data_IF_026405085386
#
_entry.id   IF_026405085386
#
_cell.length_a   1.000
_cell.length_b   1.000
_cell.length_c   1.000
_cell.angle_alpha   90.00
_cell.angle_beta   90.00
_cell.angle_gamma   90.00
#
_symmetry.space_group_name_H-M   'P 1'
#
loop_
_entity.id
_entity.type
_entity.pdbx_description
1 polymer ?
#
# COMPACT_ATOMS: atom_id res chain seq x y z
N UNK A 1 -2.60 50.61 1.25
CA UNK A 1 -3.60 49.62 0.62
C UNK A 1 -2.71 48.76 -0.07
N UNK A 2 -2.25 47.68 0.07
CA UNK A 2 -1.53 46.47 -0.16
C UNK A 2 -1.87 45.52 0.86
N UNK A 3 -2.94 43.97 0.51
CA UNK A 3 -2.68 42.95 1.46
C UNK A 3 -1.64 42.23 0.96
N UNK A 4 -1.31 41.26 1.87
CA UNK A 4 -0.60 40.61 1.57
C UNK A 4 -0.91 38.99 2.46
N UNK A 5 -1.38 37.90 1.72
CA UNK A 5 -2.19 37.15 2.57
C UNK A 5 -1.22 35.93 2.02
N UNK A 6 -1.30 35.28 3.77
CA UNK A 6 -0.30 34.48 4.47
C UNK A 6 -1.56 33.08 4.04
N UNK A 7 -1.76 32.82 3.17
CA UNK A 7 -2.28 30.88 3.31
C UNK A 7 -1.13 29.76 3.58
N UNK A 8 -1.71 29.73 5.07
CA UNK A 8 -1.05 28.66 5.71
C UNK A 8 -1.80 27.36 4.85
N UNK A 9 -0.97 26.36 4.17
CA UNK A 9 -1.54 25.29 4.07
C UNK A 9 -1.53 23.93 5.33
N UNK A 10 -2.81 24.11 5.97
CA UNK A 10 -3.60 22.99 6.34
C UNK A 10 -3.89 21.69 5.81
N UNK A 11 -2.92 20.57 6.03
CA UNK A 11 -3.78 19.56 5.76
C UNK A 11 -5.40 19.30 6.55
N UNK A 12 -5.90 18.78 5.26
CA UNK A 12 -7.44 18.42 5.54
C UNK A 12 -7.51 17.17 6.22
N UNK A 13 -7.71 17.05 7.10
CA UNK A 13 -8.35 15.81 7.66
C UNK A 13 -10.34 15.56 7.32
N UNK A 14 -11.06 14.54 6.72
CA UNK A 14 -12.15 14.83 6.27
C UNK A 14 -12.43 13.67 7.83
N UNK A 15 -12.98 13.47 8.56
CA UNK A 15 -13.70 12.47 9.42
C UNK A 15 -15.41 11.70 9.00
N UNK A 16 -15.59 11.10 8.30
CA UNK A 16 -16.97 10.97 7.63
C UNK A 16 -17.99 9.92 9.13
N UNK A 17 -18.88 10.68 9.20
CA UNK A 17 -19.31 10.00 10.48
C UNK A 17 -20.85 8.97 9.64
N UNK A 18 -20.68 7.18 9.97
CA UNK A 18 -21.75 6.85 9.96
C UNK A 18 -22.28 5.80 11.06
N UNK A 19 -23.13 5.06 11.55
CA UNK A 19 -24.13 5.19 12.85
C UNK A 19 -23.50 3.58 13.28
N UNK A 20 -23.75 3.32 14.72
CA UNK A 20 -23.03 2.69 15.74
C UNK A 20 -23.07 1.09 15.47
N UNK A 21 -21.80 1.11 14.88
CA UNK A 21 -21.42 -0.48 14.50
C UNK A 21 -19.86 -0.39 15.24
N UNK A 22 -18.97 -1.26 15.44
CA UNK A 22 -17.88 -1.13 15.86
C UNK A 22 -16.70 -0.69 14.76
N UNK A 23 -16.37 0.25 15.10
CA UNK A 23 -15.34 1.27 14.65
C UNK A 23 -14.13 1.55 13.93
N UNK A 24 -14.59 0.51 13.00
CA UNK A 24 -13.02 0.54 11.87
C UNK A 24 -12.55 2.15 11.51
N UNK A 25 -11.31 2.56 12.06
CA UNK A 25 -10.97 3.36 11.85
C UNK A 25 -9.83 3.57 10.61
N UNK A 26 -9.63 3.71 9.52
CA UNK A 26 -9.09 4.17 8.26
C UNK A 26 -8.65 5.56 8.33
N UNK A 27 -7.49 5.78 8.43
CA UNK A 27 -6.77 7.43 8.09
C UNK A 27 -6.06 7.08 6.77
N UNK A 28 -6.61 8.40 5.74
CA UNK A 28 -6.19 8.15 5.19
C UNK A 28 -5.31 9.52 4.52
N UNK A 29 -4.12 9.16 4.17
CA UNK A 29 -3.29 10.70 3.58
C UNK A 29 -2.77 10.59 2.40
N UNK A 30 -3.35 11.46 1.65
CA UNK A 30 -2.93 11.26 0.15
C UNK A 30 -1.70 12.93 0.01
N UNK A 31 -1.01 12.04 -0.87
CA UNK A 31 -0.08 12.52 -1.57
C UNK A 31 -0.15 13.00 -3.36
N UNK A 32 0.11 14.38 -3.81
CA UNK A 32 0.34 14.79 -5.09
C UNK A 32 1.41 14.70 -5.73
N UNK A 33 1.36 14.37 -6.74
CA UNK A 33 2.48 14.72 -8.00
C UNK A 33 3.01 16.13 -7.86
N UNK A 34 4.14 16.09 -7.75
CA UNK A 34 4.74 17.42 -7.98
C UNK A 34 4.72 17.68 -9.34
N UNK A 35 4.18 19.45 -9.05
CA UNK A 35 4.04 20.22 -10.52
C UNK A 35 4.76 20.15 -11.39
N UNK A 36 5.94 20.19 -11.40
CA UNK A 36 7.18 19.88 -11.63
C UNK A 36 7.40 18.50 -12.83
N UNK A 37 7.10 17.66 -12.38
CA UNK A 37 7.30 16.12 -12.78
C UNK A 37 5.79 16.08 -14.12
N UNK A 38 6.34 15.00 -14.96
CA UNK A 38 5.16 14.55 -15.58
C UNK A 38 4.23 13.65 -15.04
N UNK A 39 3.65 14.13 -14.89
CA UNK A 39 2.13 13.13 -14.30
C UNK A 39 2.02 11.86 -14.75
N UNK A 40 1.71 11.02 -13.52
CA UNK A 40 1.14 9.62 -14.26
C UNK A 40 0.40 9.31 -13.41
N UNK A 41 -0.57 8.49 -14.77
CA UNK A 41 -2.12 8.36 -14.64
C UNK A 41 -2.37 7.46 -13.50
N UNK A 42 -1.42 6.53 -13.42
CA UNK A 42 -1.73 5.36 -11.92
C UNK A 42 -1.58 5.87 -11.00
N UNK A 43 -2.01 5.62 -10.45
CA UNK A 43 -1.94 6.64 -8.66
C UNK A 43 -1.22 5.30 -7.44
N UNK A 44 -0.54 5.37 -6.57
CA UNK A 44 0.51 4.61 -6.01
C UNK A 44 -0.74 4.75 -4.66
N UNK A 45 -0.79 3.25 -3.75
CA UNK A 45 -1.57 2.82 -2.85
C UNK A 45 -0.66 2.21 -1.13
N UNK A 46 -0.84 2.96 -0.49
CA UNK A 46 0.36 2.22 0.68
C UNK A 46 -0.86 1.95 1.46
N UNK A 47 -0.70 0.39 1.94
CA UNK A 47 -1.48 -0.03 2.77
C UNK A 47 -0.67 -0.60 4.04
N UNK A 48 -0.92 -0.20 5.23
CA UNK A 48 -0.28 -0.63 6.74
C UNK A 48 -1.18 -0.64 7.81
N UNK A 49 -0.74 -1.30 8.29
CA UNK A 49 -1.96 -1.93 9.74
C UNK A 49 -1.17 -1.05 10.97
N UNK A 50 -1.91 -1.24 12.37
CA UNK A 50 -1.76 -0.35 13.53
C UNK A 50 -0.70 0.34 13.50
N UNK A 51 0.86 0.45 13.04
CA UNK A 51 1.44 2.10 13.47
C UNK A 51 1.89 2.22 11.87
N UNK A 52 1.93 3.48 12.28
CA UNK A 52 2.01 4.11 10.88
C UNK A 52 3.78 4.11 10.34
N UNK A 53 3.53 3.95 9.22
CA UNK A 53 5.14 3.58 9.06
C UNK A 53 5.35 4.54 8.70
N UNK A 54 6.62 5.58 9.17
CA UNK A 54 7.03 6.66 8.91
C UNK A 54 7.72 6.56 7.14
N UNK A 55 8.50 5.99 6.69
CA UNK A 55 8.44 5.38 5.55
C UNK A 55 7.35 5.92 4.17
N UNK A 56 6.13 5.72 4.85
CA UNK A 56 5.11 5.74 3.42
C UNK A 56 5.57 7.70 3.22
N UNK A 57 5.12 8.49 3.93
CA UNK A 57 5.90 9.75 3.76
C UNK A 57 6.89 10.54 3.23
N UNK A 58 8.22 9.30 2.81
CA UNK A 58 9.16 9.14 2.37
C UNK A 58 9.00 8.69 0.96
N UNK A 59 8.65 7.84 0.98
CA UNK A 59 8.18 7.05 -0.32
C UNK A 59 7.19 7.83 -1.72
N UNK A 60 5.88 8.68 -0.88
CA UNK A 60 4.97 9.25 -1.35
C UNK A 60 5.88 10.67 -1.68
N UNK A 61 6.87 11.07 -1.05
CA UNK A 61 7.51 12.49 -1.78
C UNK A 61 8.58 12.07 -2.89
N UNK A 62 8.87 10.43 -2.68
CA UNK A 62 9.94 10.43 -4.26
C UNK A 62 9.05 10.14 -5.02
N UNK A 63 7.97 9.77 -4.81
CA UNK A 63 7.04 8.84 -5.75
C UNK A 63 6.40 10.49 -6.65
N UNK A 64 5.89 11.20 -6.01
CA UNK A 64 5.69 12.41 -6.15
C UNK A 64 6.99 13.68 -7.32
N UNK A 65 7.51 13.71 -7.20
CA UNK A 65 9.34 13.74 -7.71
C UNK A 65 8.94 13.17 -9.06
N UNK A 66 8.65 11.70 -9.16
CA UNK A 66 8.73 11.45 -10.22
C UNK A 66 6.74 11.52 -10.96
N UNK A 67 6.18 12.14 -10.43
CA UNK A 67 4.92 12.41 -11.50
C UNK A 67 3.70 11.51 -11.16
N UNK A 68 3.91 10.49 -9.58
CA UNK A 68 2.60 9.58 -9.38
C UNK A 68 1.60 10.48 -8.12
N UNK A 69 0.38 10.20 -8.28
CA UNK A 69 -0.81 10.87 -7.02
C UNK A 69 -0.21 9.49 -6.15
N UNK A 70 -0.57 10.07 -4.69
CA UNK A 70 -0.26 8.63 -4.04
C UNK A 70 -1.17 8.92 -2.81
N UNK A 71 -1.63 7.50 -2.04
CA UNK A 71 -2.44 7.59 -0.57
C UNK A 71 -1.77 6.74 -0.28
N UNK A 72 -1.96 7.09 1.55
CA UNK A 72 -1.12 6.00 2.67
C UNK A 72 -2.60 5.84 3.53
N UNK A 73 -2.97 4.50 3.85
CA UNK A 73 -4.15 3.95 3.82
C UNK A 73 -3.94 3.19 5.35
N UNK A 74 -3.93 3.78 6.49
CA UNK A 74 -3.86 3.10 7.63
C UNK A 74 -4.89 2.92 8.55
N UNK A 75 -5.25 1.21 8.24
CA UNK A 75 -6.27 0.36 9.22
C UNK A 75 -5.77 0.43 10.63
N UNK A 76 -6.49 0.60 11.46
CA UNK A 76 -6.34 0.40 12.86
C UNK A 76 -7.09 -0.62 12.99
N UNK A 77 -6.81 -1.50 13.56
CA UNK A 77 -7.14 -2.95 14.62
C UNK A 77 -8.50 -2.43 15.15
N UNK A 78 -9.28 -2.67 15.21
CA UNK A 78 -10.90 -2.80 15.94
C UNK A 78 -10.21 -3.38 17.36
N UNK A 79 -11.07 -2.86 18.26
CA UNK A 79 -11.51 -4.21 20.06
C UNK A 79 -12.36 -5.64 18.98
N UNK A 80 -11.25 -6.79 18.52
CA UNK A 80 -11.47 -7.74 18.11
C UNK A 80 -10.95 -8.68 17.45
N UNK A 81 -10.56 -9.91 17.40
CA UNK A 81 -9.81 -10.49 16.60
C UNK A 81 -10.44 -11.71 15.63
N UNK A 82 -9.57 -11.48 14.70
CA UNK A 82 -9.76 -12.68 13.51
C UNK A 82 -10.82 -11.95 12.09
N UNK A 83 -11.25 -13.05 11.30
CA UNK A 83 -11.85 -13.18 9.79
C UNK A 83 -12.84 -11.94 9.72
N UNK A 84 -12.98 -11.83 10.83
CA UNK A 84 -14.15 -9.91 10.49
C UNK A 84 -13.56 -8.76 10.67
N UNK A 85 -12.49 -9.02 11.04
CA UNK A 85 -11.54 -7.77 11.15
C UNK A 85 -11.77 -7.29 10.11
N UNK A 86 -10.54 -8.39 9.13
CA UNK A 86 -10.28 -8.15 7.95
C UNK A 86 -11.40 -8.56 6.43
N UNK A 87 -12.46 -8.87 6.46
CA UNK A 87 -13.50 -8.31 5.79
C UNK A 87 -13.86 -7.14 5.98
N UNK A 88 -14.07 -5.95 7.41
CA UNK A 88 -14.37 -4.89 7.09
C UNK A 88 -13.16 -3.94 6.85
N UNK A 89 -11.87 -4.31 6.71
CA UNK A 89 -10.38 -4.02 6.29
C UNK A 89 -11.01 -3.99 4.49
N UNK A 90 -11.28 -5.40 4.50
CA UNK A 90 -11.18 -5.44 2.68
C UNK A 90 -12.74 -4.31 1.98
N UNK A 91 -13.89 -4.21 2.76
CA UNK A 91 -14.28 -2.99 2.13
C UNK A 91 -13.96 -1.25 1.92
N UNK A 92 -13.59 -1.27 3.58
CA UNK A 92 -13.13 0.24 3.60
C UNK A 92 -11.80 0.20 2.16
N UNK A 93 -11.00 -0.81 2.02
CA UNK A 93 -9.58 -0.74 1.09
C UNK A 93 -10.48 -0.57 0.00
N UNK A 94 -11.29 -1.30 -0.08
CA UNK A 94 -12.49 -1.44 -1.84
C UNK A 94 -12.58 0.37 -1.86
N UNK A 95 -13.47 0.77 -0.88
CA UNK A 95 -14.10 2.31 -1.16
C UNK A 95 -12.95 3.03 -1.02
N UNK A 96 -11.88 2.80 -0.40
CA UNK A 96 -10.69 3.95 -0.48
C UNK A 96 -9.94 3.61 -2.30
N UNK A 97 -9.62 2.12 -2.82
CA UNK A 97 -9.54 2.37 -4.35
C UNK A 97 -9.82 2.51 -5.28
N UNK A 98 -11.65 2.64 -4.87
CA UNK A 98 -13.16 3.05 -5.46
C UNK A 98 -12.48 4.61 -5.66
N UNK A 99 -12.08 5.36 -4.68
CA UNK A 99 -12.41 6.74 -4.67
C UNK A 99 -11.12 7.48 -5.11
N UNK A 100 -9.98 6.64 -5.89
CA UNK A 100 -8.45 6.91 -6.66
C UNK A 100 -8.73 7.02 -7.64
N UNK A 101 -8.00 7.39 -8.65
CA UNK A 101 -8.14 7.67 -10.28
C UNK A 101 -9.08 6.99 -10.78
N UNK A 102 -8.94 6.97 -12.52
CA UNK A 102 -9.81 6.04 -13.08
C UNK A 102 -8.76 4.74 -13.17
N UNK A 103 -7.42 4.32 -12.95
CA UNK A 103 -6.79 3.71 -13.46
C UNK A 103 -6.57 2.92 -11.88
N UNK A 104 -6.77 1.96 -12.02
CA UNK A 104 -6.05 0.81 -11.02
C UNK A 104 -4.76 1.39 -10.38
N UNK A 105 -4.60 1.10 -9.42
CA UNK A 105 -3.73 1.37 -8.40
C UNK A 105 -2.32 0.23 -8.34
N UNK A 106 -1.41 0.47 -8.06
CA UNK A 106 -0.23 0.10 -7.56
C UNK A 106 -0.23 -0.08 -6.21
N UNK A 107 -0.34 -0.99 -5.80
CA UNK A 107 -0.85 -1.07 -4.45
C UNK A 107 0.89 -1.71 -3.66
N UNK A 108 1.02 -1.19 -2.28
CA UNK A 108 2.40 -1.90 -1.71
C UNK A 108 1.32 -1.70 0.11
N UNK A 109 1.56 -3.68 0.37
CA UNK A 109 1.56 -3.68 1.33
C UNK A 109 2.44 -3.94 2.06
N UNK A 110 2.81 -3.33 3.66
CA UNK A 110 3.48 -3.15 4.70
C UNK A 110 3.28 -4.30 5.74
N UNK A 111 4.08 -5.00 6.02
CA UNK A 111 3.79 -6.29 7.09
C UNK A 111 2.54 -7.12 6.83
N UNK A 112 2.38 -8.10 7.92
CA UNK A 112 1.92 -9.40 7.41
C UNK A 112 0.37 -8.82 7.24
N UNK A 113 -0.28 -8.40 8.00
CA UNK A 113 -1.44 -7.78 7.77
C UNK A 113 -2.13 -7.56 6.84
N UNK A 114 -0.92 -6.61 6.60
CA UNK A 114 -1.39 -5.47 5.22
C UNK A 114 -1.31 -6.63 3.97
N UNK A 115 -0.38 -7.77 4.08
CA UNK A 115 0.08 -8.33 3.10
C UNK A 115 -0.88 -9.17 2.80
N UNK A 116 -1.80 -9.80 3.95
CA UNK A 116 -3.07 -10.39 3.59
C UNK A 116 -3.97 -9.99 3.38
N UNK A 117 -4.37 -8.28 4.06
CA UNK A 117 -5.31 -7.56 3.22
C UNK A 117 -5.17 -7.24 1.58
N UNK A 118 -3.91 -6.70 1.27
CA UNK A 118 -3.61 -6.89 -0.40
C UNK A 118 -3.95 -7.86 -1.27
N UNK A 119 -3.55 -8.97 -0.63
CA UNK A 119 -3.62 -10.57 -1.19
C UNK A 119 -5.27 -10.60 -1.38
N UNK A 120 -5.87 -10.38 -0.62
CA UNK A 120 -7.09 -10.62 -0.33
C UNK A 120 -7.53 -10.00 -1.48
N UNK A 121 -7.39 -8.40 -1.62
CA UNK A 121 -8.02 -7.82 -2.64
C UNK A 121 -7.40 -8.02 -3.83
N UNK A 122 -6.39 -8.49 -4.63
CA UNK A 122 -6.17 -8.92 -5.73
C UNK A 122 -6.66 -9.87 -6.28
N UNK A 123 -6.85 -11.16 -5.43
CA UNK A 123 -7.73 -12.27 -5.93
C UNK A 123 -9.52 -12.33 -6.05
N UNK A 124 -9.54 -10.33 -5.89
CA UNK A 124 -11.30 -10.52 -5.94
C UNK A 124 -11.24 -9.40 -7.03
N UNK A 125 -10.57 -8.62 -7.31
CA UNK A 125 -10.27 -7.20 -8.01
C UNK A 125 -8.98 -7.03 -8.59
N UNK A 126 -8.69 -6.48 -9.90
CA UNK A 126 -7.73 -6.28 -10.73
C UNK A 126 -7.16 -5.05 -9.64
N UNK A 127 -5.47 -5.39 -9.79
CA UNK A 127 -4.69 -4.25 -9.82
C UNK A 127 -3.39 -3.50 -10.81
N UNK A 128 -3.32 -2.93 -11.14
CA UNK A 128 -2.12 -2.85 -12.39
C UNK A 128 -0.63 -3.37 -11.52
N UNK A 129 -0.44 -3.19 -10.30
CA UNK A 129 0.54 -4.21 -9.79
C UNK A 129 0.51 -4.13 -8.36
N UNK A 130 1.12 -4.86 -7.25
CA UNK A 130 1.28 -5.47 -6.08
C UNK A 130 2.78 -5.51 -5.80
N UNK A 131 3.18 -4.55 -4.64
CA UNK A 131 4.41 -4.78 -4.16
C UNK A 131 4.43 -5.15 -2.65
N UNK A 132 5.20 -6.27 -1.89
CA UNK A 132 5.01 -7.08 -0.74
C UNK A 132 6.01 -6.42 0.03
N UNK A 133 6.13 -5.80 1.19
CA UNK A 133 7.10 -5.44 1.95
C UNK A 133 7.53 -5.51 3.40
N UNK A 134 8.42 -6.30 3.80
CA UNK A 134 8.32 -6.40 5.02
C UNK A 134 7.56 -7.17 5.86
N UNK A 135 7.24 -8.88 5.06
CA UNK A 135 6.11 -9.76 5.35
C UNK A 135 6.27 -10.82 6.12
N UNK A 136 6.04 -11.34 6.61
CA UNK A 136 5.84 -12.61 7.73
C UNK A 136 7.51 -13.20 8.07
N UNK A 137 7.09 -13.31 9.26
CA UNK A 137 9.04 -13.55 10.16
C UNK A 137 9.36 -15.02 9.72
N UNK A 138 8.61 -16.06 9.50
CA UNK A 138 8.41 -17.00 9.45
C UNK A 138 7.99 -18.09 8.02
N UNK A 139 8.90 -18.54 7.52
CA UNK A 139 8.60 -19.20 5.97
C UNK A 139 7.64 -20.27 6.16
N UNK A 140 7.24 -20.84 7.32
CA UNK A 140 5.91 -21.68 7.08
C UNK A 140 4.85 -20.93 6.89
N UNK A 141 4.42 -20.50 6.06
CA UNK A 141 3.27 -19.51 5.38
C UNK A 141 1.90 -20.78 6.13
N UNK A 142 2.12 -21.24 6.94
CA UNK A 142 0.54 -22.67 7.25
C UNK A 142 -0.05 -21.10 7.44
N UNK A 143 -0.32 -20.20 8.33
CA UNK A 143 -0.53 -18.63 8.86
C UNK A 143 -1.67 -18.07 7.30
N UNK A 144 -1.06 -18.59 6.54
CA UNK A 144 -1.82 -17.44 5.33
C UNK A 144 -2.78 -18.39 4.53
N UNK A 145 -4.00 -18.91 5.01
CA UNK A 145 -4.23 -19.71 4.99
C UNK A 145 -5.81 -18.99 3.32
N UNK A 146 -5.78 -19.91 2.70
CA UNK A 146 -6.05 -20.12 1.15
C UNK A 146 -6.59 -18.66 0.42
N UNK A 147 -5.58 -17.96 -0.38
CA UNK A 147 -5.66 -17.44 -1.14
C UNK A 147 -4.98 -17.83 -2.40
N UNK A 148 -5.23 -18.97 -3.39
CA UNK A 148 -4.42 -19.03 -4.48
C UNK A 148 -5.08 -18.41 -5.46
N UNK A 149 -3.81 -17.13 -5.91
CA UNK A 149 -3.93 -15.90 -6.94
C UNK A 149 -2.70 -16.64 -7.40
N UNK A 150 -3.28 -16.35 -9.09
CA UNK A 150 -2.53 -16.75 -9.43
C UNK A 150 -1.87 -15.23 -10.32
N UNK A 151 -0.28 -14.72 -9.81
CA UNK A 151 0.18 -13.61 -10.59
C UNK A 151 0.27 -13.21 -11.71
N UNK A 152 -0.65 -13.46 -12.36
CA UNK A 152 -0.48 -13.02 -14.04
C UNK A 152 -0.31 -11.55 -13.95
N UNK A 153 -0.23 -10.58 -13.41
CA UNK A 153 0.20 -9.30 -13.05
C UNK A 153 1.43 -9.09 -12.43
N UNK A 154 1.75 -7.68 -12.21
CA UNK A 154 2.96 -6.84 -11.76
C UNK A 154 2.98 -7.50 -10.37
N UNK A 155 3.96 -8.17 -9.81
CA UNK A 155 3.80 -8.61 -8.56
C UNK A 155 5.62 -8.45 -7.91
N UNK A 156 5.97 -7.32 -7.09
CA UNK A 156 7.30 -7.38 -6.33
C UNK A 156 7.38 -7.93 -5.28
N UNK A 157 8.47 -8.79 -4.37
CA UNK A 157 8.28 -9.00 -2.96
C UNK A 157 9.67 -8.82 -2.41
N UNK A 158 9.45 -7.47 -1.52
CA UNK A 158 10.94 -7.32 -0.58
C UNK A 158 10.68 -7.82 0.72
N UNK A 159 11.07 -9.06 0.67
CA UNK A 159 11.56 -9.59 1.77
C UNK A 159 12.30 -10.32 1.97
N UNK A 160 12.97 -10.69 3.62
CA UNK A 160 14.04 -11.35 3.67
C UNK A 160 14.01 -13.20 3.63
N UNK A 161 12.42 -13.20 4.27
CA UNK A 161 11.80 -14.51 4.10
C UNK A 161 10.41 -14.74 2.94
N UNK A 162 10.57 -14.90 1.81
CA UNK A 162 9.79 -15.30 0.84
C UNK A 162 8.68 -16.60 0.97
N UNK A 163 7.52 -16.60 1.24
CA UNK A 163 6.92 -17.49 1.21
C UNK A 163 6.74 -19.03 0.64
N UNK A 164 6.96 -19.92 0.66
CA UNK A 164 7.42 -21.10 0.07
C UNK A 164 5.74 -20.94 -1.39
N UNK A 165 4.66 -20.63 -1.17
CA UNK A 165 3.74 -20.24 -2.28
C UNK A 165 4.30 -19.98 -3.59
N UNK A 166 5.14 -18.24 -3.04
CA UNK A 166 5.44 -17.56 -3.89
C UNK A 166 6.27 -18.46 -4.72
N UNK A 167 7.33 -18.71 -4.35
CA UNK A 167 8.62 -19.55 -5.19
C UNK A 167 8.00 -20.21 -6.28
N UNK A 168 6.93 -20.53 -6.64
CA UNK A 168 6.32 -21.43 -7.27
C UNK A 168 6.00 -20.19 -8.87
N UNK A 169 6.01 -19.48 -8.60
CA UNK A 169 5.74 -18.07 -9.46
C UNK A 169 7.54 -17.20 -9.35
N UNK A 170 8.07 -18.05 -9.51
CA UNK A 170 9.99 -17.33 -9.33
C UNK A 170 10.11 -16.74 -10.46
N UNK A 171 9.67 -17.19 -11.62
CA UNK A 171 9.82 -16.90 -12.83
C UNK A 171 8.61 -15.45 -13.39
N UNK A 172 7.82 -15.16 -12.05
CA UNK A 172 6.91 -14.20 -12.86
C UNK A 172 6.62 -13.01 -11.37
N UNK A 173 7.52 -13.20 -11.00
CA UNK A 173 7.77 -12.25 -9.37
C UNK A 173 8.90 -11.64 -9.61
N UNK A 174 9.29 -10.55 -9.24
CA UNK A 174 10.81 -10.04 -8.62
C UNK A 174 10.64 -9.75 -7.39
N UNK A 175 11.82 -10.66 -6.66
CA UNK A 175 11.94 -10.58 -5.62
C UNK A 175 13.16 -9.82 -4.78
N UNK A 176 12.96 -9.07 -3.89
CA UNK A 176 14.21 -8.25 -2.77
C UNK A 176 14.54 -8.29 -1.96
N UNK A 177 16.13 -8.95 -1.62
CA UNK A 177 15.99 -9.48 -0.06
C UNK A 177 16.66 -8.13 0.28
N UNK A 178 15.85 -7.81 1.79
CA UNK A 178 16.19 -6.80 2.80
C UNK A 178 17.31 -6.78 3.39
N UNK A 179 18.18 -7.85 3.14
CA UNK A 179 19.62 -8.59 3.90
C UNK A 179 20.28 -7.39 5.09
N UNK A 180 20.36 -6.28 3.99
CA UNK A 180 21.42 -5.18 4.40
C UNK A 180 20.69 -4.19 6.09
N UNK A 181 19.14 -4.27 6.21
CA UNK A 181 18.50 -3.43 7.30
C UNK A 181 18.57 -2.17 7.19
N UNK A 182 19.31 -1.46 5.60
CA UNK A 182 19.57 -0.52 5.21
C UNK A 182 17.93 0.32 4.56
N UNK A 183 16.58 -0.04 5.39
CA UNK A 183 15.73 0.83 4.43
C UNK A 183 15.54 1.53 3.38
N UNK A 184 16.47 2.71 3.56
CA UNK A 184 16.66 3.26 2.36
C UNK A 184 16.74 2.60 1.05
N UNK A 185 18.03 1.74 1.03
CA UNK A 185 18.33 1.38 -0.09
C UNK A 185 17.21 0.12 -0.65
N UNK A 186 16.01 -0.56 0.21
CA UNK A 186 14.81 -0.90 -0.10
C UNK A 186 14.32 0.04 0.05
N UNK A 187 14.16 1.13 -0.04
CA UNK A 187 13.23 1.92 -0.63
C UNK A 187 13.48 2.58 -1.90
N UNK A 188 14.80 2.80 -2.16
CA UNK A 188 15.11 2.87 -3.61
C UNK A 188 15.20 2.40 -5.13
N UNK A 189 15.13 0.68 -4.77
CA UNK A 189 14.92 -0.18 -5.30
C UNK A 189 13.60 -0.48 -5.57
N UNK A 190 12.51 -0.16 -4.73
CA UNK A 190 11.09 -0.12 -4.82
C UNK A 190 10.82 0.63 -6.02
N UNK A 191 11.11 1.91 -5.19
CA UNK A 191 10.91 2.82 -6.19
C UNK A 191 11.51 3.30 -7.84
N UNK A 192 13.00 2.84 -8.14
CA UNK A 192 13.18 1.94 -9.41
C UNK A 192 12.33 1.27 -9.80
N UNK A 193 11.77 0.05 -9.10
CA UNK A 193 11.37 -0.89 -10.22
C UNK A 193 9.96 -0.22 -10.29
N UNK A 194 8.83 0.63 -9.30
CA UNK A 194 7.74 1.48 -9.67
C UNK A 194 8.10 2.26 -11.45
N UNK A 195 9.12 2.45 -11.48
CA UNK A 195 9.37 3.87 -11.97
C UNK A 195 10.09 3.12 -14.04
N UNK A 196 10.26 2.05 -13.75
CA UNK A 196 11.07 1.02 -14.52
C UNK A 196 9.86 -0.02 -15.42
N UNK A 197 9.42 -0.32 -14.23
CA UNK A 197 8.13 -1.62 -14.68
C UNK A 197 6.78 -1.09 -15.09
N UNK A 198 6.65 -0.07 -15.04
CA UNK A 198 5.43 0.75 -14.86
C UNK A 198 5.28 2.15 -15.38
#
# INVERSE_FOLDING_TARGET
>A
MFFQSLFRHHPKSRLHHHPLGLRYKVSVTTFEASPNARKRPMPVLFVSTNTPHTIATQWQTRLSDLGYDSAAAQFSEPDGQGDSVLKAWYHELHEQVQKMAMFPPVMIGHGEAAWKLCQKYVANQPLSALILVDGPSSIDAATLPSFEFEPYFPLMVATNNVPSFLLEYKDDIDVISTQDNNEQVNQDQVVSWIAESL
#
